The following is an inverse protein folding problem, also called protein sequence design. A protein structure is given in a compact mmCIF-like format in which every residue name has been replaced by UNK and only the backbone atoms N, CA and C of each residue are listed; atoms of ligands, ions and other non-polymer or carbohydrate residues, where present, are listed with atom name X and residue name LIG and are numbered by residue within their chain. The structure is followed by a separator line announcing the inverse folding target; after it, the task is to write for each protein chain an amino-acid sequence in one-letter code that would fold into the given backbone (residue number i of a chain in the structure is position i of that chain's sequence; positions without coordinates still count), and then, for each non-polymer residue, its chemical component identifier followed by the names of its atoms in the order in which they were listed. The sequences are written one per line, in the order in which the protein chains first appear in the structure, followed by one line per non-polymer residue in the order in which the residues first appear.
data_IF_303890810770
#
_entry.id   IF_303890810770
#
_cell.length_a   1.000
_cell.length_b   1.000
_cell.length_c   1.000
_cell.angle_alpha   90.00
_cell.angle_beta   90.00
_cell.angle_gamma   90.00
#
_symmetry.space_group_name_H-M   'P 1'
#
loop_
_entity.id
_entity.type
_entity.pdbx_description
1 polymer ?
#
# COMPACT_ATOMS: atom_id res chain seq x y z
N UNK A 1 1.56 -3.27 38.16
CA UNK A 1 -0.14 -3.85 37.60
C UNK A 1 0.81 -4.76 36.64
N UNK A 2 0.52 -5.94 36.53
CA UNK A 2 0.81 -6.31 34.92
C UNK A 2 -0.47 -6.30 34.48
N UNK A 3 0.00 -6.00 32.91
CA UNK A 3 -1.41 -6.01 32.92
C UNK A 3 -1.70 -7.26 31.86
N UNK A 4 -2.46 -8.66 32.04
CA UNK A 4 -2.85 -9.97 32.25
C UNK A 4 -3.44 -9.52 31.04
N UNK A 5 -3.19 -10.68 29.99
CA UNK A 5 -3.90 -10.58 28.82
C UNK A 5 -5.40 -11.80 28.96
N UNK A 6 -6.64 -10.97 28.59
CA UNK A 6 -7.53 -12.05 28.83
C UNK A 6 -7.96 -13.24 28.48
N UNK A 7 -8.63 -13.93 29.04
CA UNK A 7 -8.80 -15.29 28.30
C UNK A 7 -9.34 -15.85 27.08
N UNK A 8 -10.50 -14.26 26.87
CA UNK A 8 -11.14 -14.37 25.85
C UNK A 8 -10.29 -13.92 24.65
N UNK A 9 -9.08 -12.88 24.72
CA UNK A 9 -8.20 -12.43 23.76
C UNK A 9 -7.07 -13.67 23.34
N UNK A 10 -7.09 -14.42 24.55
CA UNK A 10 -5.92 -15.52 23.76
C UNK A 10 -6.56 -16.62 23.26
N UNK A 11 -7.98 -16.75 23.39
CA UNK A 11 -8.86 -18.17 22.39
C UNK A 11 -9.10 -17.31 20.99
N UNK A 12 -8.86 -16.10 20.69
CA UNK A 12 -9.17 -15.40 19.53
C UNK A 12 -7.65 -15.35 18.80
N UNK A 13 -6.45 -14.88 19.71
CA UNK A 13 -5.37 -15.09 19.11
C UNK A 13 -5.04 -16.69 18.49
N UNK A 14 -4.97 -17.01 19.26
CA UNK A 14 -5.20 -19.15 18.82
C UNK A 14 -5.85 -19.54 17.70
N UNK A 15 -6.80 -18.72 17.53
CA UNK A 15 -7.84 -19.27 16.48
C UNK A 15 -7.20 -18.30 15.00
N UNK A 16 -7.14 -17.37 14.99
CA UNK A 16 -6.17 -16.85 14.09
C UNK A 16 -5.03 -17.10 13.74
N UNK A 17 -4.32 -18.03 14.69
CA UNK A 17 -2.82 -18.31 14.69
C UNK A 17 -3.11 -19.60 14.08
N UNK A 18 -3.53 -20.07 14.61
CA UNK A 18 -4.05 -21.78 13.93
C UNK A 18 -4.84 -22.00 12.54
N UNK A 19 -5.74 -21.15 12.09
CA UNK A 19 -6.23 -20.57 10.87
C UNK A 19 -4.94 -20.54 10.03
N UNK A 20 -4.28 -19.50 10.44
CA UNK A 20 -2.96 -19.03 10.04
C UNK A 20 -1.93 -20.82 9.56
N UNK A 21 -1.35 -21.45 10.62
CA UNK A 21 -0.65 -22.46 11.02
C UNK A 21 -0.92 -23.93 9.70
N UNK A 22 -2.95 -23.77 9.14
CA UNK A 22 -3.51 -24.51 8.95
C UNK A 22 -3.38 -24.60 7.40
N UNK A 23 -3.73 -23.26 7.38
CA UNK A 23 -3.34 -22.68 5.03
C UNK A 23 -2.38 -22.96 5.23
N UNK A 24 -0.90 -22.25 5.84
CA UNK A 24 0.67 -22.19 5.47
C UNK A 24 0.70 -24.48 5.00
N UNK A 25 0.31 -24.88 6.25
CA UNK A 25 0.70 -26.68 5.80
C UNK A 25 0.10 -26.98 4.54
N UNK A 26 -1.22 -26.84 4.24
CA UNK A 26 -2.15 -26.87 3.28
C UNK A 26 -1.34 -26.03 1.62
N UNK A 27 -0.74 -24.59 2.02
CA UNK A 27 -0.37 -23.98 0.35
C UNK A 27 1.14 -24.58 0.69
N UNK A 28 2.25 -25.39 1.47
CA UNK A 28 3.15 -25.71 1.91
C UNK A 28 4.19 -26.28 -0.05
N UNK A 29 3.22 -27.01 -0.71
CA UNK A 29 3.66 -27.53 -1.76
C UNK A 29 3.79 -26.16 -2.91
N UNK A 30 2.40 -25.56 -2.78
CA UNK A 30 3.12 -23.99 -4.14
C UNK A 30 3.60 -23.70 -3.47
N UNK A 31 3.88 -23.34 -1.96
CA UNK A 31 5.20 -22.13 -1.69
C UNK A 31 6.27 -22.61 -2.09
N UNK A 32 6.88 -23.95 -1.80
CA UNK A 32 7.98 -24.75 -2.59
C UNK A 32 8.01 -24.17 -4.14
N UNK A 33 7.03 -24.32 -4.46
CA UNK A 33 6.61 -24.05 -6.07
C UNK A 33 7.06 -22.50 -6.31
N UNK A 34 6.66 -21.51 -5.77
CA UNK A 34 7.26 -20.03 -5.90
C UNK A 34 8.27 -19.90 -5.33
N UNK A 35 8.72 -20.59 -4.29
CA UNK A 35 10.44 -19.98 -3.76
C UNK A 35 11.39 -20.76 -5.30
N UNK A 36 10.87 -21.86 -5.78
CA UNK A 36 11.79 -22.26 -6.69
C UNK A 36 11.69 -21.11 -7.97
N UNK A 37 10.60 -20.59 -8.18
CA UNK A 37 10.48 -19.56 -9.63
C UNK A 37 10.72 -18.17 -9.12
N UNK A 38 10.53 -18.27 -7.73
CA UNK A 38 11.69 -16.65 -7.59
C UNK A 38 13.04 -17.01 -7.47
N UNK A 39 13.84 -18.32 -7.31
CA UNK A 39 14.87 -18.34 -7.69
C UNK A 39 15.54 -18.57 -8.97
N UNK A 40 14.60 -19.30 -9.96
CA UNK A 40 14.40 -19.27 -11.32
C UNK A 40 14.49 -17.54 -11.44
N UNK A 41 14.00 -16.40 -11.02
CA UNK A 41 13.74 -15.40 -11.30
C UNK A 41 15.14 -14.45 -11.23
N UNK A 42 15.47 -14.62 -10.19
CA UNK A 42 16.80 -14.35 -9.65
C UNK A 42 17.74 -14.76 -10.37
N UNK A 43 17.72 -15.16 -11.49
CA UNK A 43 19.04 -16.29 -11.82
C UNK A 43 19.56 -17.08 -11.23
N UNK A 44 19.23 -17.52 -9.87
CA UNK A 44 19.39 -18.59 -8.74
C UNK A 44 19.55 -19.76 -9.62
N UNK A 45 20.65 -20.70 -10.02
CA UNK A 45 20.27 -22.13 -10.86
C UNK A 45 21.03 -23.00 -9.69
N UNK A 46 20.23 -24.20 -9.58
CA UNK A 46 20.63 -25.27 -8.94
C UNK A 46 21.77 -26.38 -9.47
N UNK A 47 23.05 -26.07 -9.67
CA UNK A 47 23.99 -26.67 -10.77
C UNK A 47 23.98 -27.78 -10.10
N UNK A 48 23.31 -28.66 -9.32
CA UNK A 48 23.79 -29.83 -8.66
C UNK A 48 25.12 -30.02 -7.67
N UNK A 49 25.04 -30.90 -6.72
CA UNK A 49 25.84 -30.83 -5.84
C UNK A 49 27.52 -31.31 -6.02
N UNK A 50 27.99 -31.73 -7.49
CA UNK A 50 29.55 -31.93 -7.83
C UNK A 50 29.85 -30.69 -8.15
N UNK A 51 28.54 -29.75 -9.01
CA UNK A 51 29.25 -28.81 -9.64
C UNK A 51 29.14 -27.20 -8.68
N UNK A 52 28.17 -27.37 -7.44
CA UNK A 52 28.78 -26.25 -6.57
C UNK A 52 29.65 -26.74 -5.49
N UNK A 53 30.35 -27.63 -5.82
CA UNK A 53 31.63 -28.03 -4.71
C UNK A 53 32.82 -27.59 -5.29
N UNK A 54 32.79 -27.52 -7.04
CA UNK A 54 33.41 -27.36 -7.58
C UNK A 54 34.01 -25.99 -8.14
N UNK A 55 34.52 -24.88 -7.80
CA UNK A 55 34.28 -23.25 -7.68
C UNK A 55 34.98 -23.05 -9.23
N UNK A 56 35.79 -24.11 -9.48
CA UNK A 56 37.24 -23.73 -10.44
C UNK A 56 35.84 -24.45 -11.96
N UNK A 57 35.05 -24.66 -11.90
CA UNK A 57 34.31 -25.21 -13.13
C UNK A 57 33.94 -23.36 -13.51
N UNK A 58 33.52 -23.34 -14.72
CA UNK A 58 33.04 -22.22 -15.11
C UNK A 58 31.49 -22.57 -15.34
N UNK A 59 30.76 -21.74 -14.79
CA UNK A 59 29.36 -22.15 -15.24
C UNK A 59 28.32 -20.83 -15.57
N UNK A 60 28.51 -20.93 -17.12
CA UNK A 60 28.25 -20.15 -18.06
C UNK A 60 26.56 -20.10 -17.76
N UNK A 61 25.59 -19.24 -18.16
CA UNK A 61 24.37 -18.83 -17.60
C UNK A 61 23.84 -18.01 -18.55
N UNK A 62 23.03 -18.10 -19.02
CA UNK A 62 22.17 -17.68 -20.08
C UNK A 62 20.59 -16.72 -19.44
N UNK A 63 20.34 -16.25 -18.30
CA UNK A 63 19.28 -15.72 -17.35
C UNK A 63 18.38 -15.08 -18.80
N UNK A 64 17.58 -15.38 -19.01
CA UNK A 64 16.15 -14.76 -20.32
C UNK A 64 14.97 -14.92 -19.53
N UNK A 65 14.50 -15.86 -18.53
CA UNK A 65 13.45 -15.76 -17.59
C UNK A 65 13.38 -14.58 -17.14
N UNK A 66 13.71 -13.88 -16.70
CA UNK A 66 13.54 -12.26 -15.81
C UNK A 66 13.12 -11.33 -16.91
N UNK A 67 14.09 -11.18 -17.83
CA UNK A 67 14.07 -10.61 -19.06
C UNK A 67 12.66 -10.54 -19.94
N UNK A 68 12.22 -11.78 -20.12
CA UNK A 68 10.72 -12.46 -20.87
C UNK A 68 9.96 -12.04 -19.41
N UNK A 69 9.68 -11.84 -18.40
CA UNK A 69 8.80 -11.75 -17.52
C UNK A 69 8.87 -9.96 -17.22
N UNK A 70 10.04 -9.28 -17.53
CA UNK A 70 10.04 -7.77 -17.31
C UNK A 70 9.42 -7.27 -18.41
N UNK A 71 9.53 -7.48 -19.54
CA UNK A 71 9.11 -7.08 -21.18
C UNK A 71 7.73 -7.33 -21.05
N UNK A 72 7.31 -8.71 -20.67
CA UNK A 72 6.07 -8.74 -20.41
C UNK A 72 5.04 -8.04 -19.90
N UNK A 73 5.17 -7.69 -18.22
CA UNK A 73 5.06 -7.24 -17.57
C UNK A 73 4.82 -5.33 -18.05
N UNK A 74 5.86 -5.00 -18.53
CA UNK A 74 5.86 -3.49 -19.44
C UNK A 74 4.99 -3.27 -20.50
N UNK A 75 5.01 -4.42 -21.36
CA UNK A 75 3.96 -4.19 -22.21
C UNK A 75 2.05 -4.03 -21.89
N UNK A 76 2.09 -5.12 -21.05
CA UNK A 76 0.74 -5.02 -19.74
C UNK A 76 0.66 -4.02 -19.70
N UNK A 77 1.59 -3.41 -19.23
CA UNK A 77 1.32 -2.12 -18.13
C UNK A 77 0.84 -1.13 -19.33
N UNK A 78 1.53 -0.97 -20.33
CA UNK A 78 2.10 -0.24 -21.60
C UNK A 78 0.12 -0.73 -21.80
N UNK A 79 -0.14 -1.78 -22.36
CA UNK A 79 -1.24 -1.50 -23.08
C UNK A 79 -2.61 -1.13 -21.92
N UNK A 80 -2.60 -1.92 -20.74
CA UNK A 80 -3.81 -1.29 -20.08
C UNK A 80 -3.78 0.53 -19.81
N UNK A 81 -2.79 0.80 -19.28
CA UNK A 81 -2.86 2.88 -18.81
C UNK A 81 -2.80 3.46 -20.58
N UNK A 82 -2.25 2.96 -21.29
CA UNK A 82 -2.92 3.48 -22.97
C UNK A 82 -4.44 3.24 -23.56
N UNK A 83 -5.06 2.30 -22.63
CA UNK A 83 -6.41 2.39 -22.85
C UNK A 83 -6.84 4.00 -22.24
N UNK A 84 -8.02 4.65 -23.20
CA UNK A 84 -8.73 5.81 -21.85
C UNK A 84 -9.61 5.12 -20.86
N UNK A 85 -9.85 3.62 -20.94
CA UNK A 85 -10.78 3.13 -20.03
C UNK A 85 -10.28 1.66 -19.55
N UNK A 86 -9.61 2.44 -18.21
CA UNK A 86 -9.44 1.41 -17.06
C UNK A 86 -9.96 0.57 -17.01
N UNK A 87 -11.56 1.11 -16.19
CA UNK A 87 -12.74 0.33 -15.67
C UNK A 87 -13.59 0.53 -16.58
N UNK A 88 -14.57 -0.53 -17.48
CA UNK A 88 -15.64 -0.06 -17.35
C UNK A 88 -16.76 -0.91 -16.48
N UNK A 89 -17.85 0.09 -15.93
CA UNK A 89 -18.81 -0.68 -15.18
C UNK A 89 -19.58 -1.13 -16.18
N UNK A 90 -20.46 -2.35 -15.99
CA UNK A 90 -21.18 -3.58 -17.12
C UNK A 90 -22.88 -3.05 -16.52
N UNK A 91 -23.19 -2.21 -17.22
CA UNK A 91 -24.89 -1.79 -16.55
C UNK A 91 -25.82 -2.91 -16.49
N UNK A 92 -26.08 -3.28 -15.54
CA UNK A 92 -27.41 -3.96 -15.05
C UNK A 92 -28.49 -3.01 -16.23
N UNK A 93 -29.58 -2.88 -15.78
CA UNK A 93 -30.90 -2.42 -15.82
C UNK A 93 -30.81 -0.70 -14.81
N UNK A 94 -29.77 -0.15 -14.73
CA UNK A 94 -29.30 1.17 -13.65
C UNK A 94 -28.86 2.30 -14.92
N UNK A 95 -29.05 3.35 -14.32
CA UNK A 95 -28.83 4.59 -14.17
C UNK A 95 -27.65 5.08 -15.02
N UNK A 96 -27.15 5.00 -16.34
CA UNK A 96 -26.39 5.74 -16.90
C UNK A 96 -25.61 6.70 -16.64
N UNK A 97 -26.48 7.90 -15.93
CA UNK A 97 -25.52 9.47 -15.67
C UNK A 97 -24.88 8.46 -14.50
N UNK A 98 -25.45 8.01 -13.52
CA UNK A 98 -24.54 7.23 -12.10
C UNK A 98 -23.62 6.61 -12.86
N UNK A 99 -23.75 5.71 -13.57
CA UNK A 99 -23.01 5.11 -13.76
C UNK A 99 -21.50 6.32 -14.11
N UNK A 100 -21.72 7.34 -15.48
CA UNK A 100 -20.94 7.90 -15.85
C UNK A 100 -20.39 8.39 -14.71
N UNK A 101 -20.54 8.78 -13.66
CA UNK A 101 -20.33 9.80 -12.32
C UNK A 101 -19.37 8.93 -12.18
N UNK A 102 -19.77 7.33 -11.33
CA UNK A 102 -18.70 6.29 -10.79
C UNK A 102 -18.20 6.06 -11.50
N UNK A 103 -17.82 5.63 -12.62
CA UNK A 103 -17.12 5.60 -13.57
C UNK A 103 -15.73 6.42 -13.46
N UNK A 104 -16.17 7.85 -13.60
CA UNK A 104 -15.63 9.50 -13.85
C UNK A 104 -14.19 9.26 -12.01
N UNK A 105 -15.34 9.16 -11.02
CA UNK A 105 -14.54 8.79 -9.75
C UNK A 105 -13.93 8.28 -9.61
N UNK A 106 -14.04 6.57 -10.07
CA UNK A 106 -12.73 5.63 -9.87
C UNK A 106 -12.10 5.82 -10.62
N UNK A 107 -12.11 6.41 -11.84
CA UNK A 107 -10.74 7.09 -12.80
C UNK A 107 -9.92 7.71 -11.63
N UNK A 108 -10.59 8.52 -11.82
CA UNK A 108 -9.65 9.96 -10.31
C UNK A 108 -8.95 9.19 -8.71
N UNK A 109 -9.63 8.39 -8.58
CA UNK A 109 -9.43 7.68 -7.29
C UNK A 109 -7.70 6.77 -7.34
N UNK A 110 -8.00 6.16 -8.96
CA UNK A 110 -6.99 5.35 -9.74
C UNK A 110 -5.46 6.10 -9.68
N UNK A 111 -5.84 7.26 -10.40
CA UNK A 111 -4.74 8.26 -10.56
C UNK A 111 -4.13 8.84 -9.40
N UNK A 112 -5.00 8.63 -8.05
CA UNK A 112 -4.82 9.29 -7.26
C UNK A 112 -3.72 7.68 -6.08
N UNK A 113 -4.42 7.06 -6.23
CA UNK A 113 -4.20 5.80 -5.14
C UNK A 113 -2.49 5.63 -5.77
N UNK A 114 -2.38 5.68 -7.19
CA UNK A 114 -0.93 5.39 -7.04
C UNK A 114 -0.74 4.18 -7.84
N UNK A 115 -2.10 3.63 -8.53
CA UNK A 115 -2.29 2.00 -8.75
C UNK A 115 -0.89 1.77 -10.14
N UNK A 116 -0.81 2.69 -11.11
CA UNK A 116 0.13 2.33 -12.09
C UNK A 116 1.26 2.49 -11.60
N UNK A 117 1.96 3.23 -10.57
CA UNK A 117 3.17 2.70 -9.78
C UNK A 117 3.61 1.58 -9.49
N UNK A 118 2.18 0.95 -8.46
CA UNK A 118 2.55 -0.53 -8.17
C UNK A 118 1.94 -1.17 -9.48
N UNK A 119 1.28 -0.94 -10.23
CA UNK A 119 0.69 -1.86 -11.13
C UNK A 119 2.14 -2.67 -11.54
N UNK A 120 2.86 -2.76 -12.19
CA UNK A 120 4.76 -2.90 -12.79
C UNK A 120 4.83 -4.22 -12.16
N UNK A 121 4.50 -3.88 -10.77
CA UNK A 121 4.78 -5.00 -9.61
C UNK A 121 3.96 -5.91 -9.56
N UNK A 122 2.89 -5.27 -9.26
CA UNK A 122 1.63 -6.53 -9.16
C UNK A 122 1.78 -7.45 -10.73
N UNK A 123 2.45 -7.04 -11.95
CA UNK A 123 2.57 -8.04 -12.71
C UNK A 123 3.70 -9.11 -13.16
N UNK A 124 4.67 -8.48 -12.39
CA UNK A 124 5.63 -8.72 -12.17
C UNK A 124 5.65 -10.27 -11.26
N UNK A 125 5.07 -10.06 -10.12
CA UNK A 125 4.72 -10.84 -8.75
C UNK A 125 3.62 -12.25 -9.29
N UNK A 126 3.15 -11.49 -10.37
CA UNK A 126 1.84 -12.78 -10.86
C UNK A 126 2.57 -13.23 -11.85
N UNK A 127 3.45 -13.03 -12.90
CA UNK A 127 4.31 -13.61 -13.15
C UNK A 127 5.20 -14.75 -13.14
N UNK A 128 5.91 -13.95 -11.93
CA UNK A 128 6.74 -14.95 -10.79
C UNK A 128 6.01 -16.17 -10.28
N UNK A 129 4.68 -15.56 -9.53
CA UNK A 129 3.93 -16.70 -8.80
C UNK A 129 2.99 -17.21 -9.16
N UNK A 130 2.27 -16.81 -10.25
CA UNK A 130 0.95 -17.07 -10.98
C UNK A 130 -0.12 -16.85 -10.00
N UNK A 131 0.39 -15.77 -9.05
CA UNK A 131 -0.90 -14.97 -8.23
C UNK A 131 -0.12 -13.30 -7.57
N UNK A 132 -1.24 -12.66 -7.25
CA UNK A 132 -0.55 -11.34 -6.80
C UNK A 132 -1.77 -10.82 -6.42
N UNK A 133 -1.82 -10.67 -5.39
CA UNK A 133 -3.09 -9.62 -4.49
C UNK A 133 -2.77 -7.89 -4.61
N UNK A 134 -3.58 -7.21 -4.69
CA UNK A 134 -3.92 -5.90 -4.37
C UNK A 134 -4.80 -5.13 -3.04
N UNK A 135 -4.23 -4.66 -2.38
CA UNK A 135 -4.74 -4.26 -1.14
C UNK A 135 -5.03 -2.73 -1.38
N UNK A 136 -6.74 -2.53 -0.94
CA UNK A 136 -7.06 -1.05 -1.08
C UNK A 136 -7.10 -0.47 -0.14
N UNK A 137 -6.16 0.17 0.69
CA UNK A 137 -7.07 1.03 1.83
C UNK A 137 -7.32 2.24 1.93
N UNK A 138 -8.29 2.57 2.81
CA UNK A 138 -8.37 4.44 2.50
C UNK A 138 -7.34 4.75 3.85
N UNK A 139 -6.65 5.99 3.58
CA UNK A 139 -5.94 6.49 4.46
C UNK A 139 -6.42 8.49 4.72
N UNK A 140 -6.41 8.75 5.57
CA UNK A 140 -6.97 10.32 5.81
C UNK A 140 -5.47 11.07 5.28
N UNK A 141 -5.98 11.78 4.42
CA UNK A 141 -4.62 12.75 4.07
C UNK A 141 -4.74 14.08 3.97
N UNK A 142 -3.89 15.07 5.00
CA UNK A 142 -4.34 16.20 5.00
C UNK A 142 -3.77 17.28 3.66
N UNK A 143 -5.22 17.62 3.31
CA UNK A 143 -4.52 18.60 1.93
C UNK A 143 -5.03 19.52 1.74
N UNK A 144 -4.04 20.98 1.36
CA UNK A 144 -4.01 21.97 1.39
C UNK A 144 -4.94 22.39 0.11
N UNK A 145 -6.22 23.47 0.84
CA UNK A 145 -7.00 24.03 0.20
C UNK A 145 -6.19 24.42 -1.03
N UNK A 146 -7.14 24.05 -2.49
CA UNK A 146 -6.37 24.72 -3.57
C UNK A 146 -6.18 26.44 -3.38
N UNK A 147 -7.18 27.05 -3.04
CA UNK A 147 -7.45 28.83 -2.90
C UNK A 147 -5.63 29.11 -2.00
N UNK A 148 -5.61 28.18 -1.04
CA UNK A 148 -4.33 28.75 -0.14
C UNK A 148 -3.06 28.66 -1.20
N UNK A 149 -2.96 27.08 -1.98
CA UNK A 149 -1.47 27.08 -2.65
C UNK A 149 -1.79 27.82 -3.63
N UNK A 150 -2.70 28.33 -4.40
CA UNK A 150 -2.59 29.28 -5.62
C UNK A 150 -2.07 30.31 -4.95
N UNK A 151 -2.85 31.25 -4.30
CA UNK A 151 -2.14 32.52 -2.91
C UNK A 151 -0.62 32.46 -2.95
N UNK A 152 -0.38 31.28 -2.59
CA UNK A 152 0.92 31.11 -2.22
C UNK A 152 2.05 31.01 -2.92
N UNK A 153 1.42 30.52 -4.21
CA UNK A 153 2.46 30.34 -5.12
C UNK A 153 2.44 31.88 -6.03
N UNK A 154 1.44 32.33 -5.86
CA UNK A 154 1.05 34.30 -6.63
C UNK A 154 1.90 35.26 -5.41
N UNK A 155 2.14 34.76 -4.15
CA UNK A 155 3.60 35.31 -3.08
C UNK A 155 4.46 35.24 -3.82
N UNK A 156 5.03 33.86 -4.16
CA UNK A 156 6.14 33.12 -4.32
C UNK A 156 6.25 33.89 -5.74
N UNK A 157 5.77 33.28 -6.91
CA UNK A 157 5.78 34.45 -8.05
C UNK A 157 6.10 36.08 -8.06
N UNK A 158 5.31 37.05 -7.40
CA UNK A 158 5.58 38.10 -6.64
C UNK A 158 6.88 38.02 -6.30
N UNK A 159 7.29 37.35 -5.33
CA UNK A 159 8.32 37.50 -4.90
C UNK A 159 9.47 37.68 -5.95
N UNK A 160 9.68 36.22 -6.87
CA UNK A 160 10.43 35.73 -7.73
C UNK A 160 10.83 36.96 -8.88
N UNK A 161 9.24 37.98 -9.16
CA UNK A 161 9.60 38.87 -10.02
C UNK A 161 10.00 40.30 -9.08
N UNK A 162 10.00 40.69 -8.27
CA UNK A 162 9.84 41.47 -7.32
C UNK A 162 11.93 41.36 -6.80
N UNK A 163 12.61 40.09 -7.20
CA UNK A 163 14.11 40.09 -7.08
C UNK A 163 14.60 39.90 -8.34
N UNK A 164 13.87 39.54 -9.61
CA UNK A 164 14.47 40.33 -10.85
C UNK A 164 15.14 41.15 -10.99
N UNK A 165 16.58 41.15 -11.62
CA UNK A 165 17.64 42.36 -12.26
C UNK A 165 16.34 43.47 -12.73
N UNK A 166 16.72 44.68 -12.41
CA UNK A 166 16.10 45.82 -13.64
C UNK A 166 16.00 45.80 -15.10
N UNK A 167 16.45 44.96 -15.58
CA UNK A 167 16.86 44.55 -16.98
C UNK A 167 16.20 43.06 -17.72
N UNK A 168 15.63 42.97 -16.91
CA UNK A 168 14.34 41.75 -17.07
C UNK A 168 12.96 42.22 -16.31
N UNK A 169 12.79 43.00 -17.68
CA UNK A 169 10.95 43.86 -17.29
C UNK A 169 10.42 42.44 -17.57
N UNK A 170 9.01 42.51 -16.32
CA UNK A 170 7.98 41.62 -17.37
C UNK A 170 7.92 41.65 -18.47
N UNK A 171 7.29 40.63 -19.41
CA UNK A 171 7.18 41.11 -20.44
C UNK A 171 5.83 41.54 -20.87
N UNK A 172 5.91 42.87 -20.87
CA UNK A 172 5.17 43.83 -21.27
C UNK A 172 4.09 42.88 -22.61
N UNK A 173 3.02 42.73 -22.14
CA UNK A 173 2.77 42.48 -23.56
C UNK A 173 2.32 43.69 -24.55
N UNK A 174 2.86 44.18 -24.96
CA UNK A 174 2.74 45.10 -25.90
C UNK A 174 1.98 44.12 -27.15
N UNK A 175 0.13 43.93 -26.68
CA UNK A 175 -0.66 43.90 -27.51
C UNK A 175 -0.48 44.95 -28.93
N UNK A 176 0.23 44.77 -29.73
CA UNK A 176 -0.08 45.46 -30.98
C UNK A 176 -1.36 44.99 -31.50
N UNK A 177 -2.30 45.89 -31.30
CA UNK A 177 -3.64 45.87 -32.05
C UNK A 177 -4.09 44.77 -32.02
N UNK A 178 -4.58 44.06 -31.53
CA UNK A 178 -5.82 42.69 -31.86
C UNK A 178 -6.94 42.38 -30.78
N UNK A 179 -7.99 43.15 -30.41
CA UNK A 179 -8.83 43.00 -29.83
C UNK A 179 -9.17 42.49 -28.52
N UNK A 180 -9.90 43.35 -27.24
CA UNK A 180 -9.81 43.21 -25.85
C UNK A 180 -11.18 42.29 -25.91
N UNK A 181 -11.75 41.67 -26.84
CA UNK A 181 -12.63 40.66 -26.91
C UNK A 181 -12.20 39.26 -26.22
N UNK A 182 -10.68 38.86 -26.83
CA UNK A 182 -10.27 37.87 -26.05
C UNK A 182 -9.72 37.52 -24.27
N UNK A 183 -9.13 38.69 -24.16
CA UNK A 183 -9.35 38.80 -22.57
C UNK A 183 -10.32 39.01 -21.87
N UNK A 184 -10.82 39.51 -22.44
CA UNK A 184 -12.34 39.31 -21.60
C UNK A 184 -13.31 38.30 -21.40
N UNK A 185 -12.62 37.40 -22.17
CA UNK A 185 -13.17 36.37 -22.48
C UNK A 185 -12.65 35.11 -21.68
N UNK A 186 -11.40 35.29 -21.87
CA UNK A 186 -10.36 34.76 -20.68
C UNK A 186 -10.67 35.06 -19.23
N UNK A 187 -11.19 36.82 -19.15
CA UNK A 187 -11.12 36.83 -17.84
C UNK A 187 -12.71 35.97 -17.20
N UNK A 188 -13.64 35.97 -18.31
CA UNK A 188 -14.96 35.81 -17.59
C UNK A 188 -15.10 34.34 -18.20
N UNK A 189 -14.02 33.37 -18.86
CA UNK A 189 -13.87 32.22 -18.45
C UNK A 189 -13.24 31.84 -17.44
N UNK A 190 -12.39 32.53 -17.12
CA UNK A 190 -11.66 32.54 -15.50
C UNK A 190 -13.10 32.49 -14.18
N UNK A 191 -13.67 33.82 -14.59
CA UNK A 191 -14.79 34.15 -13.42
C UNK A 191 -15.65 32.99 -13.35
N UNK A 192 -15.89 32.41 -14.77
CA UNK A 192 -17.02 30.92 -14.90
C UNK A 192 -16.23 30.09 -13.83
N UNK A 193 -14.78 29.47 -14.11
CA UNK A 193 -14.31 28.69 -13.42
C UNK A 193 -14.16 29.03 -11.89
N UNK A 194 -14.22 30.76 -11.95
CA UNK A 194 -13.76 30.73 -10.15
C UNK A 194 -15.31 31.19 -9.38
N UNK A 195 -15.86 30.91 -9.96
CA UNK A 195 -17.04 31.66 -9.48
C UNK A 195 -17.69 32.77 -8.74
N UNK A 196 -18.35 33.43 -8.59
CA UNK A 196 -18.56 34.90 -8.64
C UNK A 196 -17.29 35.30 -6.72
N UNK A 197 -16.64 36.28 -7.07
CA UNK A 197 -15.88 36.45 -6.23
C UNK A 197 -16.42 37.39 -5.17
N UNK A 198 -17.50 36.69 -4.38
CA UNK A 198 -17.92 36.69 -3.04
C UNK A 198 -16.50 37.43 -2.52
N UNK A 199 -17.70 38.67 -1.80
CA UNK A 199 -16.28 39.32 -0.49
C UNK A 199 -16.67 38.36 0.62
N UNK A 200 -16.72 37.16 0.86
CA UNK A 200 -16.13 36.51 1.76
C UNK A 200 -15.87 37.35 3.40
N UNK A 201 -16.72 37.45 4.34
CA UNK A 201 -16.02 38.42 5.39
C UNK A 201 -15.34 37.13 5.99
N UNK A 202 -14.04 37.12 6.56
CA UNK A 202 -12.63 36.65 7.06
C UNK A 202 -13.13 35.52 7.50
N UNK A 203 -13.62 34.61 7.66
CA UNK A 203 -14.25 33.35 8.42
C UNK A 203 -12.64 32.87 8.03
N UNK A 204 -11.72 32.53 9.49
CA UNK A 204 -10.58 31.92 8.91
C UNK A 204 -10.64 30.21 9.12
N UNK A 205 -11.24 30.26 7.47
CA UNK A 205 -11.69 28.28 7.73
C UNK A 205 -10.08 27.88 7.59
N UNK A 206 -9.84 26.91 8.15
CA UNK A 206 -8.86 26.25 8.12
C UNK A 206 -8.31 25.82 6.65
N UNK A 207 -6.71 26.50 6.83
CA UNK A 207 -5.83 26.47 5.56
C UNK A 207 -5.76 24.49 4.95
N UNK A 208 -6.13 23.42 5.94
CA UNK A 208 -5.90 22.17 5.48
C UNK A 208 -7.20 21.99 5.67
N UNK A 209 -7.50 20.76 5.19
CA UNK A 209 -8.84 19.47 5.21
C UNK A 209 -8.40 18.23 5.00
N UNK A 210 -9.37 17.38 5.93
CA UNK A 210 -8.83 15.81 5.39
C UNK A 210 -9.74 15.55 4.72
N UNK A 211 -8.74 14.96 3.53
CA UNK A 211 -9.34 14.26 2.27
C UNK A 211 -9.14 12.66 2.41
N UNK A 212 -10.25 11.77 2.12
CA UNK A 212 -9.90 10.31 2.15
C UNK A 212 -9.63 9.94 0.51
N UNK A 213 -8.28 9.69 1.08
CA UNK A 213 -7.87 9.15 -0.14
C UNK A 213 -7.43 7.50 -0.45
N UNK A 214 -7.23 6.81 -1.42
CA UNK A 214 -6.96 5.44 -1.59
C UNK A 214 -5.79 5.29 -1.50
N UNK A 215 -5.06 4.05 -1.01
CA UNK A 215 -3.40 3.96 -1.07
C UNK A 215 -3.84 2.18 -1.77
N UNK A 216 -3.29 1.89 -3.14
CA UNK A 216 -2.94 0.59 -3.30
C UNK A 216 -1.30 -0.28 -2.36
N UNK A 217 -1.53 -0.90 -2.03
CA UNK A 217 -0.63 -1.73 -1.73
C UNK A 217 -0.36 -3.22 -2.59
N UNK A 218 0.95 -3.26 -2.86
CA UNK A 218 1.12 -5.32 -3.24
C UNK A 218 1.02 -5.66 -1.93
N UNK A 219 0.15 -6.80 -1.72
CA UNK A 219 0.89 -7.90 -0.55
C UNK A 219 1.72 -8.98 -1.11
N UNK A 220 2.86 -9.46 -0.45
CA UNK A 220 3.50 -10.40 -0.79
C UNK A 220 2.59 -11.57 -0.63
N UNK A 221 3.06 -12.85 -1.96
CA UNK A 221 1.69 -14.10 -1.75
C UNK A 221 2.47 -14.61 -0.73
N UNK A 222 3.84 -14.76 -0.06
CA UNK A 222 4.30 -15.71 1.36
C UNK A 222 3.27 -15.05 2.27
N UNK A 223 3.18 -14.07 2.96
CA UNK A 223 2.51 -13.92 3.60
C UNK A 223 0.79 -13.62 3.52
N UNK A 224 0.36 -13.79 2.83
CA UNK A 224 -1.13 -13.64 2.57
C UNK A 224 -1.68 -15.37 2.62
N UNK A 225 -2.60 -15.44 3.14
CA UNK A 225 -3.44 -16.65 3.39
C UNK A 225 -4.96 -16.37 3.16
N UNK A 226 -5.87 -17.42 2.75
CA UNK A 226 -7.16 -17.24 2.64
C UNK A 226 -7.64 -18.68 2.48
N UNK A 227 -9.06 -19.13 1.95
CA UNK A 227 -9.46 -20.37 2.04
C UNK A 227 -8.98 -21.51 1.28
N UNK A 228 -8.05 -22.37 0.87
CA UNK A 228 -7.59 -23.10 0.22
C UNK A 228 -8.62 -24.16 -0.52
N UNK A 229 -8.69 -23.94 -1.77
CA UNK A 229 -9.49 -24.65 -2.39
C UNK A 229 -10.62 -23.66 -3.23
N UNK A 230 -10.14 -22.78 -3.33
CA UNK A 230 -11.35 -21.62 -3.94
C UNK A 230 -10.79 -21.41 -4.83
N UNK A 231 -11.49 -20.83 -6.25
CA UNK A 231 -10.92 -20.50 -7.56
C UNK A 231 -10.59 -18.80 -7.67
N UNK A 232 -11.30 -17.80 -6.74
CA UNK A 232 -11.40 -16.44 -6.51
C UNK A 232 -10.86 -16.11 -5.06
N UNK A 233 -9.91 -15.46 -4.96
CA UNK A 233 -9.89 -15.38 -3.11
C UNK A 233 -10.81 -14.19 -3.14
N UNK A 234 -11.40 -13.45 -3.68
CA UNK A 234 -12.69 -12.44 -2.96
C UNK A 234 -13.71 -13.34 -2.63
N UNK A 235 -13.68 -14.78 -2.62
CA UNK A 235 -14.69 -15.56 -1.96
C UNK A 235 -14.45 -16.42 -1.08
N UNK A 236 -12.84 -15.62 -0.54
CA UNK A 236 -12.85 -16.63 0.77
C UNK A 236 -13.23 -15.76 2.26
N UNK A 237 -14.30 -16.52 2.38
CA UNK A 237 -14.75 -16.10 3.67
C UNK A 237 -14.05 -15.70 4.82
N UNK A 238 -12.54 -16.08 5.09
CA UNK A 238 -11.21 -15.33 5.70
C UNK A 238 -10.11 -14.86 4.46
N UNK A 239 -9.71 -13.80 5.12
CA UNK A 239 -8.37 -13.24 4.69
C UNK A 239 -7.59 -13.33 6.40
N UNK A 240 -6.07 -13.40 5.72
CA UNK A 240 -5.40 -13.01 6.64
C UNK A 240 -3.99 -12.80 6.52
N UNK A 241 -2.97 -11.59 6.70
CA UNK A 241 -1.87 -11.22 6.20
C UNK A 241 -1.14 -10.65 6.89
N UNK A 242 0.40 -11.20 6.92
CA UNK A 242 1.63 -11.42 7.98
C UNK A 242 2.39 -10.23 7.40
N UNK A 243 2.79 -9.66 8.25
CA UNK A 243 3.50 -8.10 8.37
C UNK A 243 4.50 -7.97 9.41
N UNK A 244 6.03 -8.21 8.61
CA UNK A 244 7.03 -7.84 10.07
C UNK A 244 7.77 -6.24 9.72
N UNK A 245 6.72 -5.37 10.86
CA UNK A 245 6.91 -4.33 10.65
C UNK A 245 8.10 -3.94 12.52
N UNK A 246 8.97 -2.54 11.52
CA UNK A 246 9.68 -1.84 12.81
C UNK A 246 9.14 -1.82 13.59
N UNK A 247 9.09 -1.44 15.19
CA UNK A 247 8.66 -0.78 15.91
C UNK A 247 8.10 0.86 15.81
N UNK A 248 8.61 1.51 15.51
CA UNK A 248 8.21 2.72 15.39
C UNK A 248 7.28 2.57 13.74
N UNK A 249 7.09 2.16 13.56
CA UNK A 249 5.92 2.11 12.39
C UNK A 249 4.50 1.73 13.29
N UNK A 250 4.93 1.02 14.00
CA UNK A 250 3.57 0.31 14.61
C UNK A 250 3.24 1.91 15.84
N UNK A 251 4.66 2.28 16.68
CA UNK A 251 4.62 3.47 17.38
C UNK A 251 3.67 4.42 17.12
N UNK A 252 3.88 4.84 15.68
CA UNK A 252 2.89 6.11 15.19
C UNK A 252 1.49 5.75 15.15
N UNK A 253 0.75 3.85 14.87
CA UNK A 253 -0.54 3.84 15.26
C UNK A 253 -1.04 3.92 16.66
N UNK A 254 -0.18 3.14 17.52
CA UNK A 254 -0.46 3.46 18.87
C UNK A 254 -0.85 4.85 19.58
N UNK A 255 0.65 5.81 18.66
CA UNK A 255 0.47 7.61 19.40
C UNK A 255 -1.10 7.77 18.61
N UNK A 256 -1.60 7.68 17.40
CA UNK A 256 -2.69 8.04 16.97
C UNK A 256 -3.79 7.52 17.44
N UNK A 257 -4.22 6.92 17.95
CA UNK A 257 -5.10 5.52 18.86
C UNK A 257 -5.67 5.15 17.63
N UNK A 258 -5.26 4.28 16.43
CA UNK A 258 -5.85 3.50 15.64
C UNK A 258 -5.37 2.26 16.30
N UNK A 259 -4.94 1.68 16.97
CA UNK A 259 -4.14 0.68 18.00
C UNK A 259 -4.24 0.75 19.22
N UNK A 260 -4.47 -0.21 20.11
CA UNK A 260 -4.71 0.05 21.68
C UNK A 260 -3.67 0.24 22.13
N UNK A 261 -3.27 1.69 22.17
CA UNK A 261 -2.73 2.69 23.34
C UNK A 261 -1.71 1.45 24.70
N UNK A 262 -2.85 0.80 25.46
CA UNK A 262 -2.58 0.09 26.67
C UNK A 262 -1.58 -1.19 26.44
N UNK A 263 -1.89 -1.80 25.18
CA UNK A 263 -1.05 -2.83 24.69
C UNK A 263 0.75 -2.52 24.29
N UNK A 264 0.90 -1.43 23.72
CA UNK A 264 2.36 -0.82 23.19
C UNK A 264 3.17 -1.48 24.12
N UNK A 265 3.20 -1.54 24.85
CA UNK A 265 4.27 -1.54 26.31
C UNK A 265 4.14 -3.43 26.32
N UNK A 266 3.46 -4.06 26.14
CA UNK A 266 3.08 -5.38 26.17
C UNK A 266 3.62 -6.09 24.71
N UNK A 267 3.46 -5.38 23.66
CA UNK A 267 3.73 -5.66 22.29
C UNK A 267 5.60 -5.63 22.19
N UNK A 268 6.22 -4.50 22.96
CA UNK A 268 7.39 -3.97 22.53
C UNK A 268 8.48 -5.26 23.96
N UNK A 269 7.25 -5.20 24.83
CA UNK A 269 8.17 -6.32 26.02
C UNK A 269 8.30 -8.09 24.98
N UNK A 270 6.73 -8.74 24.55
CA UNK A 270 6.98 -9.56 23.74
C UNK A 270 8.21 -9.37 22.41
N UNK A 271 8.44 -8.80 21.70
CA UNK A 271 9.69 -8.45 20.52
C UNK A 271 10.43 -9.06 21.00
N UNK A 272 11.39 -8.67 22.52
CA UNK A 272 12.66 -8.92 23.01
C UNK A 272 12.50 -10.38 23.39
N UNK A 273 11.29 -11.31 23.49
CA UNK A 273 11.11 -12.27 23.96
C UNK A 273 10.54 -13.60 23.20
N UNK A 274 10.15 -13.11 21.52
CA UNK A 274 9.48 -13.80 20.98
C UNK A 274 10.67 -13.94 19.20
N UNK A 275 11.41 -13.47 19.12
CA UNK A 275 12.65 -13.03 18.36
C UNK A 275 12.60 -14.57 17.71
N UNK A 276 11.96 -16.27 17.53
CA UNK A 276 12.86 -17.36 16.99
C UNK A 276 12.31 -17.24 15.74
N UNK A 277 11.42 -16.82 15.18
CA UNK A 277 11.31 -17.00 13.59
C UNK A 277 12.00 -15.34 12.70
N UNK A 278 12.69 -14.72 13.76
CA UNK A 278 13.34 -13.33 12.99
C UNK A 278 15.19 -13.37 12.61
N UNK A 279 15.45 -14.89 13.60
CA UNK A 279 16.31 -16.17 13.13
C UNK A 279 16.94 -16.34 11.80
N UNK A 280 15.69 -16.95 10.85
CA UNK A 280 15.69 -17.56 9.99
C UNK A 280 15.37 -16.04 8.93
N UNK A 281 14.87 -15.21 8.92
CA UNK A 281 15.06 -13.91 7.75
C UNK A 281 16.13 -13.46 8.08
N UNK A 282 17.22 -13.14 8.90
CA UNK A 282 18.22 -12.93 9.53
C UNK A 282 19.09 -13.61 8.29
N UNK A 283 19.21 -14.78 8.31
CA UNK A 283 19.83 -15.79 8.03
C UNK A 283 19.70 -15.81 6.05
N UNK A 284 19.02 -15.17 5.55
CA UNK A 284 18.30 -15.06 4.49
C UNK A 284 19.55 -13.58 4.03
N UNK A 285 20.17 -13.54 2.50
CA UNK A 285 20.74 -12.35 1.74
C UNK A 285 20.42 -11.12 1.77
N UNK A 286 18.34 -11.07 2.00
CA UNK A 286 17.97 -9.80 1.57
C UNK A 286 17.26 -9.23 3.18
N UNK A 287 17.85 -10.18 4.31
CA UNK A 287 18.20 -10.12 5.61
C UNK A 287 19.12 -9.45 5.81
N UNK A 288 20.09 -10.04 6.00
CA UNK A 288 21.62 -9.65 5.36
C UNK A 288 21.77 -8.01 5.13
N UNK A 289 21.49 -7.60 3.94
CA UNK A 289 21.10 -6.48 3.64
C UNK A 289 20.93 -5.63 4.01
N UNK A 290 18.96 -5.43 4.11
CA UNK A 290 18.70 -4.74 5.39
C UNK A 290 19.05 -4.40 6.61
N UNK A 291 19.52 -5.69 7.05
CA UNK A 291 20.24 -5.68 9.09
C UNK A 291 21.68 -4.44 7.91
N UNK A 292 22.26 -4.79 7.04
CA UNK A 292 23.39 -3.88 6.83
C UNK A 292 23.54 -2.11 6.38
N UNK A 293 22.43 -2.29 5.91
CA UNK A 293 21.72 -0.87 5.85
C UNK A 293 21.32 -0.20 6.79
N UNK A 294 20.84 -0.52 7.77
CA UNK A 294 19.82 -0.11 8.94
C UNK A 294 21.64 0.04 10.07
N UNK A 295 22.66 -0.42 9.68
CA UNK A 295 23.57 -0.36 10.53
C UNK A 295 24.63 0.64 9.98
N UNK A 296 24.53 1.32 8.91
CA UNK A 296 25.34 2.30 8.19
C UNK A 296 24.09 3.77 8.54
N UNK A 297 23.12 3.65 8.32
CA UNK A 297 22.27 5.01 8.82
C UNK A 297 21.81 5.17 10.81
N UNK A 298 23.00 5.95 10.72
CA UNK A 298 23.24 6.14 11.90
C UNK A 298 22.33 7.09 12.95
N UNK A 299 20.94 6.35 13.36
CA UNK A 299 20.29 7.37 14.12
C UNK A 299 19.12 6.45 14.23
N UNK A 300 19.10 5.42 15.00
CA UNK A 300 17.82 4.85 15.61
C UNK A 300 18.52 3.69 16.43
N UNK A 301 18.06 3.56 17.77
CA UNK A 301 18.53 2.54 18.80
C UNK A 301 17.25 1.85 18.42
N UNK A 302 18.11 0.02 18.06
CA UNK A 302 17.67 -1.20 17.67
C UNK A 302 16.22 -1.27 17.85
N UNK A 303 15.26 -0.91 17.06
CA UNK A 303 13.77 -0.87 17.74
C UNK A 303 13.26 -2.47 16.73
N UNK A 304 13.12 -3.74 17.65
CA UNK A 304 12.98 -4.53 17.52
C UNK A 304 11.53 -5.13 16.32
N UNK A 305 11.89 -6.01 15.56
CA UNK A 305 10.67 -5.94 14.46
C UNK A 305 9.19 -7.30 15.24
N UNK A 306 8.05 -6.78 15.22
CA UNK A 306 7.06 -7.03 15.33
C UNK A 306 6.26 -7.97 14.31
N UNK A 307 6.22 -8.85 14.60
CA UNK A 307 4.62 -9.76 13.46
C UNK A 307 3.60 -8.85 13.53
N UNK A 308 3.12 -8.67 13.10
CA UNK A 308 1.84 -8.45 13.07
C UNK A 308 0.80 -9.33 12.19
N UNK A 309 -0.26 -9.73 12.50
CA UNK A 309 -1.11 -10.95 11.95
C UNK A 309 -2.52 -9.99 11.71
N UNK A 310 -3.12 -9.54 10.45
CA UNK A 310 -3.94 -8.55 10.31
C UNK A 310 -4.71 -9.99 9.68
N UNK A 311 -6.55 -10.36 10.26
CA UNK A 311 -7.44 -11.34 9.97
C UNK A 311 -8.53 -10.47 9.69
N UNK A 312 -9.12 -10.66 8.37
CA UNK A 312 -10.80 -10.33 8.38
C UNK A 312 -11.29 -11.51 8.16
N UNK A 313 -12.44 -11.46 8.76
CA UNK A 313 -13.66 -12.93 8.42
C UNK A 313 -14.31 -12.97 9.36
N UNK A 314 -15.24 -14.40 9.68
CA UNK A 314 -15.85 -14.48 10.64
C UNK A 314 -15.30 -15.49 11.70
N UNK A 315 -15.21 -14.77 12.95
CA UNK A 315 -15.03 -15.58 14.08
C UNK A 315 -15.85 -16.66 14.43
N UNK A 316 -15.25 -17.87 14.59
CA UNK A 316 -16.51 -18.83 14.46
C UNK A 316 -16.13 -19.98 16.17
N UNK A 317 -16.98 -20.53 16.57
CA UNK A 317 -16.88 -21.30 17.34
C UNK A 317 -16.02 -22.46 17.58
N UNK A 318 -16.09 -23.26 18.33
CA UNK A 318 -15.34 -24.49 18.64
C UNK A 318 -16.09 -25.44 17.55
N UNK A 319 -17.47 -25.15 17.20
CA UNK A 319 -18.43 -26.23 16.63
C UNK A 319 -18.57 -25.89 15.27
N UNK A 320 -17.36 -24.66 15.04
CA UNK A 320 -17.98 -24.38 13.68
C UNK A 320 -19.25 -23.01 13.22
N UNK A 321 -19.81 -23.02 13.99
CA UNK A 321 -21.08 -21.77 14.31
C UNK A 321 -20.50 -20.46 14.34
N UNK A 322 -21.11 -19.56 13.41
CA UNK A 322 -20.27 -18.53 13.39
C UNK A 322 -20.66 -17.20 14.65
N UNK A 323 -19.74 -16.95 15.27
CA UNK A 323 -20.11 -15.93 16.51
C UNK A 323 -19.95 -14.82 16.09
N UNK A 324 -19.77 -14.28 15.15
CA UNK A 324 -19.34 -12.65 14.37
C UNK A 324 -18.89 -12.72 12.92
N UNK A 325 -19.82 -12.28 12.23
CA UNK A 325 -19.38 -12.31 10.43
C UNK A 325 -18.16 -11.51 9.86
N UNK A 326 -17.84 -10.54 10.48
CA UNK A 326 -17.37 -9.50 10.09
C UNK A 326 -16.36 -9.02 11.44
N UNK A 327 -15.25 -9.86 11.17
CA UNK A 327 -14.55 -8.83 12.36
C UNK A 327 -12.67 -8.61 11.74
N UNK A 328 -12.81 -7.29 12.15
CA UNK A 328 -11.19 -7.03 11.54
C UNK A 328 -10.21 -7.15 12.89
N UNK A 329 -9.38 -7.98 13.06
CA UNK A 329 -8.91 -8.16 13.94
C UNK A 329 -6.81 -7.99 13.31
N UNK A 330 -6.68 -7.23 14.51
CA UNK A 330 -5.00 -6.95 14.29
C UNK A 330 -4.18 -7.48 15.66
N UNK A 331 -3.02 -9.10 15.68
CA UNK A 331 -2.41 -9.37 16.33
C UNK A 331 -1.17 -8.77 16.06
N UNK A 332 -0.37 -8.28 17.05
CA UNK A 332 0.87 -8.00 17.26
C UNK A 332 1.58 -9.00 18.08
N UNK A 333 2.62 -9.99 18.00
CA UNK A 333 3.45 -10.67 18.60
C UNK A 333 2.16 -11.02 19.68
N UNK A 334 1.45 -11.71 18.95
CA UNK A 334 0.64 -12.88 19.97
C UNK A 334 -0.30 -12.10 20.50
N UNK A 335 -0.61 -10.85 20.66
CA UNK A 335 -1.39 -9.89 21.61
C UNK A 335 -2.27 -9.10 20.47
N UNK A 336 -3.60 -9.13 20.88
CA UNK A 336 -4.59 -8.59 19.79
C UNK A 336 -4.46 -7.03 20.25
N UNK A 337 -4.17 -6.22 19.05
CA UNK A 337 -3.70 -4.51 19.41
C UNK A 337 -5.18 -4.02 18.79
N UNK A 338 -6.10 -4.41 17.74
CA UNK A 338 -6.96 -3.96 17.17
C UNK A 338 -8.29 -5.33 17.71
N UNK A 339 -9.09 -5.04 17.41
CA UNK A 339 -10.48 -5.92 17.65
C UNK A 339 -11.61 -5.35 17.26
N UNK A 340 -13.03 -5.39 16.40
CA UNK A 340 -13.35 -4.37 16.02
C UNK A 340 -14.43 -4.91 14.86
N UNK A 341 -15.72 -5.40 15.23
CA UNK A 341 -16.98 -5.11 13.86
C UNK A 341 -16.39 -4.70 13.02
N UNK A 342 -16.18 -5.16 11.89
CA UNK A 342 -15.97 -3.78 10.68
C UNK A 342 -17.15 -3.07 9.62
N UNK A 343 -17.37 -2.11 10.02
CA UNK A 343 -18.32 -1.42 9.28
C UNK A 343 -17.18 -0.80 8.06
N UNK A 344 -15.97 -0.90 8.09
CA UNK A 344 -14.91 -0.45 6.84
C UNK A 344 -13.70 -0.60 7.57
#
# INVERSE_FOLDING_TARGET
MSQQISEKDKKIVQYVTELRRKHLEETQAIRKEWELKADLFAGKQNWGAYREQNPWMSKIFQHEFSVLIRRAANALKGLIFQGKDLFTLMSGDGDTEFRRIVEKMLRHYVADSGLEKVFTEYLLTGGIYGISTLKVTAKPRVCWKAEYVTKELQIENDKFYANLPKEYERPSVISENSDGVLEDELMAAFDKIAGPTKSYSRVVEPKKYIEFCSEVELINPFNFCWLSGIRDINKSPFTIETNFLKFFQLNEAFNAGIIDKQKKNLVLKRSNSTSVDGANFASTEDGQRILLQDQLSSTDTYLPRVETIEYFGPLLDKDGETIDECRRIIVANGIIVKNHRNPY
#
